data_IF_696221384022
#
_entry.id   IF_696221384022
#
_cell.length_a   1.000
_cell.length_b   1.000
_cell.length_c   1.000
_cell.angle_alpha   90.00
_cell.angle_beta   90.00
_cell.angle_gamma   90.00
#
_symmetry.space_group_name_H-M   'P 1'
#
loop_
_entity.id
_entity.type
_entity.pdbx_description
1 polymer ?
#
# COMPACT_ATOMS: atom_id res chain seq x y z
N UNK A 1 -30.14 -1.76 -11.52
CA UNK A 1 -30.78 -2.07 -12.96
C UNK A 1 -30.10 -2.98 -13.72
N UNK A 2 -29.14 -3.80 -13.47
CA UNK A 2 -28.50 -5.32 -13.77
C UNK A 2 -28.28 -6.11 -12.78
N UNK A 3 -28.59 -5.75 -11.58
CA UNK A 3 -28.32 -6.58 -10.66
C UNK A 3 -26.61 -7.65 -10.57
N UNK A 4 -25.67 -7.00 -11.59
CA UNK A 4 -24.38 -7.73 -11.45
C UNK A 4 -22.61 -6.93 -11.41
N UNK A 5 -22.01 -7.89 -10.74
CA UNK A 5 -20.77 -6.90 -10.30
C UNK A 5 -20.55 -6.52 -11.60
N UNK A 6 -20.16 -5.08 -11.60
CA UNK A 6 -19.39 -4.27 -12.88
C UNK A 6 -17.86 -4.67 -12.75
N UNK A 7 -17.02 -4.50 -11.26
CA UNK A 7 -15.51 -4.95 -11.04
C UNK A 7 -15.83 -5.10 -9.36
N UNK A 8 -14.30 -5.91 -9.24
CA UNK A 8 -14.23 -6.40 -7.84
C UNK A 8 -12.68 -6.10 -7.68
N UNK A 9 -11.92 -5.69 -8.63
CA UNK A 9 -10.50 -5.53 -8.59
C UNK A 9 -10.66 -4.05 -8.01
N UNK A 10 -9.77 -3.83 -6.65
CA UNK A 10 -9.64 -2.67 -5.83
C UNK A 10 -8.99 -1.80 -6.77
N UNK A 11 -7.75 -1.92 -7.52
CA UNK A 11 -6.80 -1.10 -8.21
C UNK A 11 -7.77 -0.45 -9.51
N UNK A 12 -8.20 -1.08 -9.87
CA UNK A 12 -9.14 -0.83 -11.59
C UNK A 12 -10.31 -0.01 -10.80
N UNK A 13 -10.75 -0.35 -9.45
CA UNK A 13 -12.10 0.59 -9.07
C UNK A 13 -11.35 2.08 -8.50
N UNK A 14 -10.50 2.30 -8.07
CA UNK A 14 -9.97 3.54 -7.18
C UNK A 14 -9.66 4.59 -8.37
N UNK A 15 -9.10 3.81 -9.64
CA UNK A 15 -8.62 4.54 -10.93
C UNK A 15 -10.00 4.66 -11.48
N UNK A 16 -11.16 4.17 -11.26
CA UNK A 16 -12.32 4.48 -12.13
C UNK A 16 -13.11 5.76 -11.30
N UNK A 17 -12.95 6.02 -9.86
CA UNK A 17 -13.61 6.84 -9.36
C UNK A 17 -12.32 7.95 -9.34
N UNK A 18 -11.49 8.15 -9.34
CA UNK A 18 -10.03 8.87 -9.45
C UNK A 18 -10.80 10.01 -10.79
N UNK A 19 -11.02 9.36 -12.11
CA UNK A 19 -10.95 10.33 -13.22
C UNK A 19 -12.67 10.30 -14.00
N UNK A 20 -13.59 9.32 -13.95
CA UNK A 20 -14.62 8.70 -14.08
C UNK A 20 -15.93 9.54 -13.91
N UNK A 21 -15.86 10.44 -12.60
CA UNK A 21 -16.73 10.92 -11.86
C UNK A 21 -16.42 12.09 -11.41
N UNK A 22 -15.67 12.70 -12.18
CA UNK A 22 -15.10 14.43 -12.02
C UNK A 22 -16.30 15.06 -12.15
N UNK A 23 -17.22 15.07 -13.03
CA UNK A 23 -18.27 15.91 -13.29
C UNK A 23 -19.11 16.02 -12.66
N UNK A 24 -19.69 15.08 -11.13
CA UNK A 24 -20.25 14.65 -10.35
C UNK A 24 -19.61 15.41 -8.80
N UNK A 25 -18.28 15.33 -8.77
CA UNK A 25 -17.60 15.19 -7.59
C UNK A 25 -17.93 16.47 -6.76
N UNK A 26 -17.35 16.22 -5.83
CA UNK A 26 -17.36 18.07 -4.43
C UNK A 26 -15.82 18.14 -5.01
N UNK A 27 -14.92 17.82 -5.48
CA UNK A 27 -13.23 18.00 -5.60
C UNK A 27 -13.02 17.71 -6.97
N UNK A 28 -13.64 18.44 -8.31
CA UNK A 28 -12.91 18.36 -9.63
C UNK A 28 -11.30 17.92 -10.04
N UNK A 29 -10.70 18.45 -9.46
CA UNK A 29 -9.51 18.65 -9.69
C UNK A 29 -8.48 17.86 -8.70
N UNK A 30 -9.21 17.16 -7.62
CA UNK A 30 -8.06 15.86 -7.26
C UNK A 30 -7.91 15.09 -7.88
N UNK A 31 -6.76 15.17 -8.31
CA UNK A 31 -6.59 13.63 -9.17
C UNK A 31 -5.16 12.94 -8.66
N UNK A 32 -5.09 11.85 -8.26
CA UNK A 32 -4.64 10.48 -7.25
C UNK A 32 -3.74 10.05 -8.28
N UNK A 33 -3.92 9.63 -9.48
CA UNK A 33 -3.38 9.43 -10.65
C UNK A 33 -2.92 10.16 -11.76
N UNK A 34 -2.18 11.59 -11.42
CA UNK A 34 -1.84 12.31 -12.44
C UNK A 34 -0.97 11.78 -13.86
N UNK A 35 -1.61 11.87 -15.09
CA UNK A 35 -1.02 11.55 -16.11
C UNK A 35 0.79 11.17 -15.96
N UNK A 36 1.52 12.84 -15.42
CA UNK A 36 2.71 12.49 -15.39
C UNK A 36 3.29 11.60 -14.33
N UNK A 37 2.76 11.30 -13.47
CA UNK A 37 3.32 10.39 -12.13
C UNK A 37 3.11 9.23 -12.71
N UNK A 38 2.17 8.89 -13.32
CA UNK A 38 1.56 7.92 -13.39
C UNK A 38 2.70 6.36 -13.53
N UNK A 39 3.76 6.24 -14.27
CA UNK A 39 5.19 5.28 -14.34
C UNK A 39 5.67 5.67 -13.19
N UNK A 40 5.81 6.81 -12.60
CA UNK A 40 6.47 6.12 -10.94
C UNK A 40 5.42 5.71 -9.87
N UNK A 41 4.17 6.18 -9.59
CA UNK A 41 2.82 5.58 -9.08
C UNK A 41 3.05 3.83 -9.55
N UNK A 42 2.99 3.55 -10.45
CA UNK A 42 2.65 2.48 -10.85
C UNK A 42 4.09 1.55 -10.58
N UNK A 43 5.38 2.05 -10.77
CA UNK A 43 6.86 1.31 -10.16
C UNK A 43 6.44 0.92 -8.90
N UNK A 44 6.13 1.99 -8.28
CA UNK A 44 6.04 1.94 -6.79
C UNK A 44 5.13 1.10 -5.99
N UNK A 45 3.93 0.76 -6.89
CA UNK A 45 2.50 0.15 -6.26
C UNK A 45 3.16 -1.14 -6.66
N UNK A 46 3.97 -1.29 -7.92
CA UNK A 46 4.55 -2.93 -8.24
C UNK A 46 5.00 -3.70 -6.87
N UNK A 47 5.66 -3.00 -6.39
CA UNK A 47 6.51 -3.82 -5.24
C UNK A 47 6.03 -3.59 -3.96
N UNK A 48 5.34 -2.60 -3.79
CA UNK A 48 4.20 -2.30 -2.73
C UNK A 48 3.47 -3.41 -2.33
N UNK A 49 2.46 -3.89 -3.83
CA UNK A 49 1.64 -5.00 -3.79
C UNK A 49 2.53 -6.45 -3.41
N UNK A 50 3.44 -6.28 -4.11
CA UNK A 50 3.62 -7.93 -3.92
C UNK A 50 4.73 -8.22 -2.77
N UNK A 51 5.21 -7.30 -2.05
CA UNK A 51 5.88 -7.34 -0.74
C UNK A 51 5.25 -6.34 0.54
N UNK A 52 4.74 -5.72 0.35
CA UNK A 52 3.77 -5.38 1.10
C UNK A 52 1.62 -5.61 1.41
N UNK A 53 1.78 -4.91 0.78
CA UNK A 53 0.04 -5.60 0.76
C UNK A 53 -0.16 -6.99 0.69
N UNK A 54 0.42 -7.76 -0.17
CA UNK A 54 0.26 -9.10 -0.22
C UNK A 54 1.53 -10.19 0.90
N UNK A 55 2.39 -9.31 0.71
CA UNK A 55 3.58 -9.39 1.48
C UNK A 55 2.99 -10.46 2.81
N UNK A 56 2.13 -9.31 3.86
CA UNK A 56 1.81 -9.42 4.91
C UNK A 56 1.02 -10.87 5.24
N UNK A 57 0.30 -11.33 3.94
CA UNK A 57 -0.65 -12.42 3.57
C UNK A 57 0.11 -13.86 4.04
N UNK A 58 1.04 -13.62 2.50
CA UNK A 58 1.91 -14.39 2.40
C UNK A 58 3.06 -15.54 3.12
N UNK A 59 3.16 -14.45 4.44
CA UNK A 59 3.52 -14.40 5.57
C UNK A 59 2.74 -15.09 6.59
N UNK A 60 1.17 -14.41 7.01
CA UNK A 60 0.57 -15.10 7.71
C UNK A 60 -0.40 -16.49 7.24
N UNK A 61 -0.51 -16.93 5.78
CA UNK A 61 -0.72 -17.60 5.69
C UNK A 61 0.06 -18.86 4.96
N UNK A 62 1.59 -18.59 5.23
CA UNK A 62 2.45 -19.79 4.99
C UNK A 62 2.19 -20.98 6.06
N UNK A 63 2.46 -22.26 5.40
CA UNK A 63 1.55 -23.38 6.47
C UNK A 63 3.45 -24.13 6.72
N UNK A 64 4.51 -23.51 5.83
CA UNK A 64 5.54 -24.15 6.03
C UNK A 64 6.51 -23.28 6.91
N UNK A 65 7.62 -23.73 7.91
CA UNK A 65 8.60 -22.62 8.58
C UNK A 65 9.41 -21.75 7.19
N UNK A 66 9.94 -22.73 6.28
CA UNK A 66 10.61 -21.96 5.17
C UNK A 66 9.97 -20.92 4.51
N UNK A 67 8.80 -20.83 4.00
CA UNK A 67 7.97 -20.27 3.26
C UNK A 67 7.50 -19.09 4.36
N UNK A 68 7.21 -19.57 5.33
CA UNK A 68 7.24 -17.85 6.35
C UNK A 68 8.34 -17.30 6.72
N UNK A 69 9.46 -17.71 6.44
CA UNK A 69 10.65 -17.17 7.10
C UNK A 69 10.71 -16.60 5.53
N UNK A 70 10.99 -16.69 4.53
CA UNK A 70 11.27 -15.92 3.06
C UNK A 70 10.34 -14.92 3.00
N UNK A 71 8.91 -15.31 3.03
CA UNK A 71 7.80 -13.96 3.12
C UNK A 71 8.01 -12.94 4.39
N UNK A 72 7.97 -13.11 5.38
CA UNK A 72 8.33 -12.31 6.64
C UNK A 72 9.72 -11.26 6.54
N UNK A 73 10.90 -12.03 5.95
CA UNK A 73 11.96 -11.37 5.47
C UNK A 73 12.06 -10.69 4.28
N UNK A 74 11.03 -10.85 3.36
CA UNK A 74 11.07 -9.68 2.25
C UNK A 74 9.81 -9.38 2.49
N UNK A 75 9.09 -9.13 3.49
CA UNK A 75 8.41 -7.83 4.03
C UNK A 75 9.01 -6.99 4.55
N UNK A 76 9.97 -7.22 5.29
CA UNK A 76 10.45 -6.40 6.37
C UNK A 76 11.81 -5.67 5.34
N UNK A 77 12.28 -6.39 4.71
CA UNK A 77 13.09 -5.72 3.64
C UNK A 77 12.43 -4.25 3.02
N UNK A 78 11.40 -4.61 2.54
CA UNK A 78 10.27 -3.61 1.52
C UNK A 78 9.78 -2.68 2.52
N UNK A 79 9.38 -3.06 4.20
CA UNK A 79 9.44 -1.96 4.60
C UNK A 79 10.12 -0.69 4.94
N UNK A 80 11.56 -1.70 5.37
CA UNK A 80 12.61 -0.88 5.34
C UNK A 80 13.28 0.18 4.17
N UNK A 81 12.78 -0.35 2.72
CA UNK A 81 12.78 0.33 1.54
C UNK A 81 12.07 1.50 1.73
N UNK A 82 10.77 1.25 2.30
CA UNK A 82 9.43 2.18 2.12
C UNK A 82 10.66 3.50 3.23
N UNK A 83 10.67 2.92 4.34
CA UNK A 83 10.98 3.75 5.93
C UNK A 83 12.43 4.74 5.05
N UNK A 84 13.44 4.48 4.52
CA UNK A 84 14.39 4.91 3.45
C UNK A 84 13.81 6.28 2.61
N UNK A 85 12.86 5.41 1.65
CA UNK A 85 12.22 6.27 0.45
C UNK A 85 11.80 7.50 0.92
N UNK A 86 11.20 7.47 2.26
CA UNK A 86 10.49 8.35 3.17
C UNK A 86 11.12 9.68 3.73
N UNK A 87 12.21 9.23 4.01
CA UNK A 87 13.24 9.90 4.61
C UNK A 87 13.80 11.09 3.55
N UNK A 88 12.91 12.84 4.96
CA UNK A 88 13.01 13.32 4.14
C UNK A 88 11.83 14.11 3.29
N UNK A 89 10.85 13.01 3.32
CA UNK A 89 9.42 13.12 2.18
C UNK A 89 8.36 12.96 2.93
N UNK A 90 7.85 13.47 2.99
CA UNK A 90 6.10 13.25 2.76
C UNK A 90 5.08 12.50 2.08
N UNK A 91 5.71 12.25 0.94
CA UNK A 91 4.64 11.22 -0.45
C UNK A 91 5.56 10.54 -0.64
N UNK A 92 4.97 9.03 -1.61
CA UNK A 92 5.71 8.35 -1.86
C UNK A 92 5.88 8.56 -3.00
N UNK A 93 5.67 9.62 -3.85
CA UNK A 93 5.74 10.12 -4.99
C UNK A 93 5.71 11.91 -5.31
N UNK A 94 6.45 12.09 -5.48
CA UNK A 94 6.91 13.74 -5.35
C UNK A 94 6.35 14.53 -4.60
N UNK A 95 6.08 15.43 -4.36
CA UNK A 95 5.54 16.49 -3.40
C UNK A 95 3.81 16.77 -3.59
N UNK A 96 3.17 15.43 -3.48
CA UNK A 96 1.70 15.13 -3.55
C UNK A 96 1.35 14.13 -3.11
N UNK A 97 0.38 13.68 -2.23
CA UNK A 97 -0.46 12.41 -1.93
C UNK A 97 -0.49 11.96 -3.49
N UNK A 98 -0.68 10.78 -3.98
CA UNK A 98 -1.09 9.69 -4.93
C UNK A 98 -1.78 8.70 -4.34
N UNK A 99 -2.71 8.04 -5.69
CA UNK A 99 -2.92 6.67 -4.61
C UNK A 99 -1.88 5.81 -4.22
N UNK A 100 -0.20 5.70 -4.43
CA UNK A 100 0.79 4.63 -4.19
C UNK A 100 0.52 4.71 -2.51
N UNK A 101 0.11 5.94 -1.44
CA UNK A 101 0.18 6.73 -0.04
C UNK A 101 -1.22 5.46 -0.01
N UNK A 102 -2.09 5.63 -0.57
CA UNK A 102 -3.37 5.37 -0.61
C UNK A 102 -3.60 3.76 -0.55
N UNK A 103 -2.58 2.84 -1.29
CA UNK A 103 -2.55 1.80 -1.28
C UNK A 103 -1.66 0.61 -0.07
N UNK A 104 -0.75 2.15 0.22
CA UNK A 104 0.20 1.61 1.32
C UNK A 104 -0.59 1.91 2.59
N UNK A 105 -1.05 2.58 2.98
CA UNK A 105 -2.01 3.25 4.17
C UNK A 105 -2.69 1.92 4.59
N UNK A 106 -3.14 1.28 3.93
CA UNK A 106 -4.19 0.14 3.62
C UNK A 106 -3.72 -0.89 4.70
N UNK A 107 -2.38 -1.44 4.23
CA UNK A 107 -1.80 -2.23 5.01
C UNK A 107 -0.84 -1.56 6.50
N UNK A 108 -0.45 -0.54 6.09
CA UNK A 108 0.14 -0.35 7.47
C UNK A 108 -0.77 0.29 8.54
N UNK A 109 -1.70 0.74 8.53
CA UNK A 109 -3.18 1.15 9.48
C UNK A 109 -3.52 -0.04 10.41
N UNK A 110 -2.88 -1.34 9.56
CA UNK A 110 -3.62 -2.54 10.02
C UNK A 110 -2.33 -3.48 10.80
N UNK A 111 -1.14 -3.05 10.50
CA UNK A 111 -0.18 -3.61 10.43
C UNK A 111 -0.18 -4.20 12.26
N UNK A 112 0.10 -3.26 12.88
CA UNK A 112 0.77 -3.46 14.91
C UNK A 112 -0.62 -3.98 15.13
N UNK A 113 -1.90 -3.54 15.29
CA UNK A 113 -3.71 -4.10 15.42
C UNK A 113 -3.56 -5.62 14.96
N UNK A 114 -3.15 -5.92 13.58
CA UNK A 114 -3.12 -7.00 13.17
C UNK A 114 -2.26 -8.17 12.70
N UNK A 115 -1.70 -7.54 11.77
CA UNK A 115 -0.24 -8.16 11.30
C UNK A 115 0.56 -8.66 11.54
N UNK A 116 1.16 -8.18 13.01
CA UNK A 116 2.11 -7.79 14.01
C UNK A 116 1.76 -9.11 14.71
N UNK A 117 0.97 -9.41 15.56
CA UNK A 117 0.14 -10.70 15.97
C UNK A 117 -0.27 -11.88 15.33
N UNK A 118 -1.10 -11.31 14.41
CA UNK A 118 -2.20 -12.81 13.73
C UNK A 118 -1.41 -13.36 12.58
N UNK A 119 -1.01 -12.44 12.11
CA UNK A 119 0.60 -12.59 11.05
C UNK A 119 1.54 -13.51 11.17
N UNK A 120 2.19 -13.08 12.49
CA UNK A 120 3.51 -12.97 12.78
C UNK A 120 4.18 -12.27 12.14
N UNK A 121 3.92 -11.36 11.52
CA UNK A 121 4.56 -10.03 11.26
C UNK A 121 5.79 -9.30 12.06
N UNK A 122 6.71 -10.05 12.93
CA UNK A 122 6.65 -9.66 14.18
C UNK A 122 8.32 -9.45 14.54
N UNK A 123 8.69 -8.97 13.59
CA UNK A 123 10.58 -8.86 13.78
C UNK A 123 10.75 -7.21 14.60
N UNK A 124 9.39 -6.39 13.85
CA UNK A 124 9.73 -4.90 14.18
C UNK A 124 8.43 -4.27 14.29
N UNK A 125 7.61 -3.39 14.81
CA UNK A 125 6.67 -2.53 14.82
C UNK A 125 6.54 -1.31 13.53
N UNK A 126 5.56 -1.22 13.57
CA UNK A 126 5.46 0.55 12.76
C UNK A 126 5.56 1.72 13.83
N UNK A 127 4.75 1.76 14.55
CA UNK A 127 4.91 2.30 15.91
C UNK A 127 6.26 2.73 16.57
N UNK A 128 7.22 1.73 16.19
CA UNK A 128 8.46 1.79 16.96
C UNK A 128 9.73 2.29 16.48
N UNK A 129 9.40 1.36 15.14
CA UNK A 129 10.76 1.24 14.90
C UNK A 129 11.02 1.78 13.29
N UNK A 130 9.67 2.16 12.49
CA UNK A 130 9.64 3.12 11.34
C UNK A 130 9.31 4.32 11.76
N UNK A 131 9.73 5.27 11.55
CA UNK A 131 9.36 6.62 12.21
C UNK A 131 8.95 7.73 10.80
N UNK A 132 9.31 7.27 9.84
CA UNK A 132 8.95 8.24 8.69
C UNK A 132 7.44 7.30 8.23
N UNK A 133 7.81 6.05 8.35
CA UNK A 133 6.20 4.99 7.70
C UNK A 133 5.40 5.37 8.41
N UNK A 134 5.17 5.71 9.86
CA UNK A 134 4.09 6.00 11.01
C UNK A 134 3.86 7.52 10.70
N UNK A 135 4.49 7.99 10.61
CA UNK A 135 4.06 9.62 10.43
C UNK A 135 3.09 10.12 9.29
N UNK A 136 2.85 9.16 8.31
CA UNK A 136 1.98 9.07 7.47
C UNK A 136 0.38 8.85 7.90
#
# INVERSE_FOLDING_TARGET
KTHTIVNNESSEIIRMLNAQFNALATHPTLDLAPAALLSDIDAINEWIYHDINNGVYKAGFATKQDAYEKNVVALFAALDRVEAHLDGRVWLVQDQLTEADIRLFTTIVRFDPVYHGHFKCNLKTISSDYPNVRTK
#
